data_IF_394314969623
#
_entry.id   IF_394314969623
#
_cell.length_a   1.000
_cell.length_b   1.000
_cell.length_c   1.000
_cell.angle_alpha   90.00
_cell.angle_beta   90.00
_cell.angle_gamma   90.00
#
_symmetry.space_group_name_H-M   'P 1'
#
loop_
_entity.id
_entity.type
_entity.pdbx_description
1 polymer ?
#
# COMPACT_ATOMS: atom_id res chain seq x y z
N UNK A 1 -8.61 -30.34 0.74
CA UNK A 1 -9.42 -29.67 1.21
C UNK A 1 -8.93 -27.83 1.06
N UNK A 2 -7.82 -27.73 0.92
CA UNK A 2 -6.59 -26.43 0.51
C UNK A 2 -7.04 -25.91 -1.11
N UNK A 3 -7.03 -27.36 -1.91
CA UNK A 3 -7.68 -26.49 -3.07
C UNK A 3 -8.51 -25.99 -3.65
N UNK A 4 -9.73 -26.75 -3.08
CA UNK A 4 -11.22 -26.58 -3.12
C UNK A 4 -11.06 -25.09 -2.79
N UNK A 5 -10.99 -24.83 -1.82
CA UNK A 5 -10.97 -23.10 -0.89
C UNK A 5 -10.38 -22.06 -2.06
N UNK A 6 -9.32 -22.65 -2.30
CA UNK A 6 -8.20 -21.33 -3.19
C UNK A 6 -8.83 -21.17 -4.45
N UNK A 7 -9.84 -22.48 -5.08
CA UNK A 7 -10.66 -22.32 -6.25
C UNK A 7 -11.47 -21.25 -5.81
N UNK A 8 -12.50 -21.61 -5.18
CA UNK A 8 -13.61 -20.69 -4.73
C UNK A 8 -13.26 -18.93 -4.27
N UNK A 9 -11.59 -18.69 -3.05
CA UNK A 9 -11.56 -17.74 -3.38
C UNK A 9 -10.99 -17.17 -4.71
N UNK A 10 -10.60 -17.47 -5.62
CA UNK A 10 -10.16 -17.34 -7.30
C UNK A 10 -11.60 -16.68 -7.91
N UNK A 11 -12.56 -17.89 -7.42
CA UNK A 11 -13.95 -17.64 -8.19
C UNK A 11 -14.40 -16.27 -7.58
N UNK A 12 -14.46 -16.23 -6.33
CA UNK A 12 -15.11 -14.66 -5.82
C UNK A 12 -14.72 -13.66 -6.17
N UNK A 13 -12.90 -13.55 -6.15
CA UNK A 13 -12.65 -12.51 -6.56
C UNK A 13 -12.92 -12.03 -7.80
N UNK A 14 -12.76 -12.79 -9.26
CA UNK A 14 -13.54 -12.52 -10.26
C UNK A 14 -14.70 -12.48 -10.57
N UNK A 15 -15.67 -12.89 -9.69
CA UNK A 15 -17.08 -12.32 -9.88
C UNK A 15 -17.60 -11.35 -8.80
N UNK A 16 -16.84 -10.99 -8.08
CA UNK A 16 -17.60 -10.31 -7.13
C UNK A 16 -16.55 -8.82 -6.58
N UNK A 17 -15.30 -8.88 -7.29
CA UNK A 17 -14.18 -7.70 -7.24
C UNK A 17 -13.20 -7.85 -5.84
N UNK A 18 -13.62 -8.33 -5.22
CA UNK A 18 -12.62 -9.33 -3.91
C UNK A 18 -12.76 -10.90 -3.46
N UNK A 19 -12.14 -11.10 -2.25
CA UNK A 19 -11.84 -12.07 -1.90
C UNK A 19 -11.33 -12.29 -0.44
N UNK A 20 -12.29 -12.95 0.60
CA UNK A 20 -11.47 -13.30 1.80
C UNK A 20 -10.81 -14.31 2.37
N UNK A 21 -9.50 -14.17 2.80
CA UNK A 21 -8.37 -14.99 2.82
C UNK A 21 -8.43 -15.18 4.72
N UNK A 22 -8.72 -16.15 5.57
CA UNK A 22 -8.96 -16.10 6.88
C UNK A 22 -7.53 -16.17 7.05
N UNK A 23 -7.18 -15.96 8.45
CA UNK A 23 -5.97 -15.81 9.27
C UNK A 23 -4.33 -16.06 8.61
N UNK A 24 -4.47 -14.99 8.00
CA UNK A 24 -2.81 -14.62 7.32
C UNK A 24 -2.24 -14.00 8.04
N UNK A 25 -2.01 -13.52 9.28
CA UNK A 25 -1.58 -13.23 9.85
C UNK A 25 -1.31 -13.73 10.95
N UNK A 26 -0.19 -14.05 11.94
CA UNK A 26 0.09 -14.85 12.76
C UNK A 26 -0.06 -13.74 13.98
N UNK A 27 -0.24 -14.72 15.21
CA UNK A 27 -0.75 -13.33 16.33
C UNK A 27 0.90 -12.81 17.18
N UNK A 28 1.75 -13.30 16.59
CA UNK A 28 3.16 -12.35 16.44
C UNK A 28 3.23 -11.01 16.08
N UNK A 29 3.17 -11.33 14.66
CA UNK A 29 3.07 -10.51 13.91
C UNK A 29 1.99 -9.34 14.12
N UNK A 30 0.89 -10.03 14.59
CA UNK A 30 -0.31 -9.32 14.91
C UNK A 30 -0.03 -8.13 15.81
N UNK A 31 0.80 -8.99 17.02
CA UNK A 31 1.06 -7.92 17.92
C UNK A 31 1.74 -7.18 17.68
N UNK A 32 3.34 -7.16 17.01
CA UNK A 32 3.70 -6.67 16.33
C UNK A 32 3.49 -5.17 15.51
N UNK A 33 2.31 -5.40 14.84
CA UNK A 33 2.05 -4.14 14.08
C UNK A 33 1.24 -3.76 14.84
N UNK A 34 0.26 -4.13 15.88
CA UNK A 34 -0.18 -3.21 16.74
C UNK A 34 0.08 -2.37 17.80
N UNK A 35 1.39 -2.82 18.29
CA UNK A 35 2.66 -1.92 18.92
C UNK A 35 3.05 -0.74 18.23
N UNK A 36 3.10 -0.67 16.98
CA UNK A 36 3.80 0.18 15.83
C UNK A 36 2.52 1.34 15.64
N UNK A 37 1.32 0.43 15.24
CA UNK A 37 0.32 1.74 14.54
C UNK A 37 -0.50 2.27 16.23
N UNK A 38 -0.72 1.71 17.09
CA UNK A 38 -0.52 2.35 18.62
C UNK A 38 0.20 3.72 18.85
N UNK A 39 1.79 3.55 18.55
CA UNK A 39 3.00 4.37 18.72
C UNK A 39 2.58 5.17 17.78
N UNK A 40 2.33 5.03 16.53
CA UNK A 40 1.65 5.96 15.30
C UNK A 40 0.75 7.09 15.17
N UNK A 41 -0.08 6.18 15.71
CA UNK A 41 -1.49 7.04 16.04
C UNK A 41 -1.30 8.12 17.37
N UNK A 42 -0.52 7.59 18.29
CA UNK A 42 -0.32 8.51 19.44
C UNK A 42 0.32 9.88 19.38
N UNK A 43 1.40 9.68 18.36
CA UNK A 43 2.16 10.62 17.68
C UNK A 43 1.14 11.90 17.00
N UNK A 44 -0.02 11.60 16.47
CA UNK A 44 -0.97 12.02 15.47
C UNK A 44 -1.03 14.06 15.81
N UNK A 45 -1.01 14.76 15.43
CA UNK A 45 -1.37 16.16 15.93
C UNK A 45 -3.14 16.24 15.82
N UNK A 46 -3.49 17.26 16.49
CA UNK A 46 -4.78 17.49 16.15
C UNK A 46 -5.03 18.19 14.89
N UNK A 47 -4.32 18.75 13.99
CA UNK A 47 -4.49 19.27 12.69
C UNK A 47 -4.39 17.94 11.86
N UNK A 48 -3.84 16.74 11.94
CA UNK A 48 -3.61 15.82 11.35
C UNK A 48 -4.81 14.85 11.16
N UNK A 49 -5.57 14.83 12.57
CA UNK A 49 -6.31 14.10 12.63
C UNK A 49 -7.57 15.09 11.94
N UNK A 50 -7.68 16.37 11.96
CA UNK A 50 -8.94 17.24 11.44
C UNK A 50 -8.97 17.16 9.89
N UNK A 51 -7.36 16.74 8.99
CA UNK A 51 -7.60 16.75 7.89
C UNK A 51 -7.40 15.10 7.43
N UNK A 52 -7.80 14.73 8.22
CA UNK A 52 -8.17 13.20 7.94
C UNK A 52 -9.17 12.65 8.75
N UNK A 53 -10.19 13.49 8.59
CA UNK A 53 -11.34 13.43 8.85
C UNK A 53 -12.53 12.44 8.73
N UNK A 54 -12.11 12.01 7.20
CA UNK A 54 -13.40 10.87 6.58
C UNK A 54 -12.21 9.54 6.62
N UNK A 55 -11.08 9.33 6.59
CA UNK A 55 -10.55 8.57 6.59
C UNK A 55 -9.85 7.79 8.26
N UNK A 56 -10.25 8.58 9.44
CA UNK A 56 -9.78 8.94 10.43
C UNK A 56 -7.98 8.78 10.52
N UNK A 57 -7.17 7.98 9.86
CA UNK A 57 -5.63 8.64 10.12
C UNK A 57 -5.09 8.07 8.52
N UNK A 58 -4.26 8.54 8.06
CA UNK A 58 -3.10 7.94 6.70
C UNK A 58 -2.09 8.18 6.87
N UNK A 59 -1.36 7.33 7.27
CA UNK A 59 0.25 7.22 8.16
C UNK A 59 1.01 6.50 6.71
N UNK A 60 1.73 6.98 6.29
CA UNK A 60 2.64 6.60 5.46
C UNK A 60 3.63 5.18 6.03
N UNK A 61 3.19 4.26 5.60
CA UNK A 61 3.93 2.65 5.90
C UNK A 61 5.57 2.76 5.78
N UNK A 62 5.85 3.56 4.79
CA UNK A 62 7.65 4.20 5.03
C UNK A 62 8.27 4.55 6.24
N UNK A 63 7.32 4.98 7.17
CA UNK A 63 8.04 5.27 8.02
C UNK A 63 8.22 4.66 9.44
N UNK A 64 7.94 3.12 9.50
CA UNK A 64 8.49 2.24 9.95
C UNK A 64 8.77 0.93 9.26
N UNK A 65 10.36 0.19 9.83
CA UNK A 65 10.92 -1.03 9.07
C UNK A 65 9.45 -2.20 9.17
N UNK A 66 8.62 -2.42 10.04
CA UNK A 66 8.06 -3.44 10.73
C UNK A 66 6.80 -3.62 9.31
N UNK A 67 6.62 -2.64 8.54
CA UNK A 67 5.69 -2.92 7.18
C UNK A 67 6.30 -3.59 6.06
N UNK A 68 7.64 -3.13 6.31
CA UNK A 68 8.37 -4.06 5.26
C UNK A 68 8.03 -6.03 5.21
N UNK A 69 8.12 -6.34 6.91
CA UNK A 69 8.11 -7.35 7.12
C UNK A 69 6.79 -8.18 6.82
N UNK A 70 5.82 -7.06 6.88
CA UNK A 70 3.97 -7.32 6.41
C UNK A 70 3.98 -7.33 5.55
N UNK A 71 4.80 -6.73 3.99
CA UNK A 71 4.84 -6.54 3.17
C UNK A 71 4.99 -7.77 2.23
N UNK A 72 6.21 -8.53 2.91
CA UNK A 72 7.37 -9.44 2.16
C UNK A 72 6.48 -10.89 3.10
N UNK A 73 5.60 -10.90 3.78
CA UNK A 73 5.04 -11.88 4.45
C UNK A 73 5.06 -13.16 3.73
N UNK A 74 5.77 -14.23 4.12
CA UNK A 74 6.24 -15.47 2.94
C UNK A 74 4.46 -16.14 3.19
N UNK A 75 3.59 -15.81 4.10
CA UNK A 75 2.56 -16.50 3.55
C UNK A 75 1.29 -16.01 2.85
N UNK A 76 1.37 -14.55 2.90
CA UNK A 76 0.70 -13.57 2.38
C UNK A 76 0.84 -13.84 0.54
N UNK A 77 2.71 -13.56 0.15
CA UNK A 77 3.05 -14.33 -0.99
C UNK A 77 2.75 -15.21 -1.81
N UNK A 78 2.57 -16.61 -0.60
CA UNK A 78 2.16 -17.87 -1.11
C UNK A 78 0.68 -17.72 -1.64
N UNK A 79 -0.34 -17.22 -0.62
CA UNK A 79 -1.58 -16.95 -1.08
C UNK A 79 -1.78 -16.58 -2.27
N UNK A 80 -1.24 -15.65 -2.65
CA UNK A 80 -1.30 -14.47 -3.80
C UNK A 80 -0.85 -15.04 -4.97
N UNK A 81 0.04 -16.47 -4.52
CA UNK A 81 0.91 -17.05 -5.66
C UNK A 81 -0.15 -18.19 -5.86
N UNK A 82 -0.52 -18.83 -4.89
CA UNK A 82 -2.00 -19.85 -5.12
C UNK A 82 -3.40 -19.09 -5.49
N UNK A 83 -3.82 -17.81 -5.60
CA UNK A 83 -4.59 -17.06 -6.51
C UNK A 83 -4.50 -16.59 -7.86
N UNK A 84 -2.93 -16.96 -8.43
CA UNK A 84 -2.44 -17.11 -9.80
C UNK A 84 -1.85 -15.60 -10.16
N UNK A 85 -1.27 -15.31 -8.68
CA UNK A 85 -0.66 -13.95 -8.83
C UNK A 85 1.10 -13.78 -8.14
N UNK A 86 1.63 -14.66 -9.19
CA UNK A 86 2.93 -15.40 -8.51
C UNK A 86 4.12 -14.28 -8.04
N UNK A 87 3.98 -13.24 -8.64
CA UNK A 87 5.08 -12.21 -8.23
C UNK A 87 4.54 -10.70 -8.16
N UNK A 88 3.72 -10.56 -7.03
CA UNK A 88 3.20 -9.36 -6.65
C UNK A 88 4.30 -8.24 -5.98
N UNK A 89 3.98 -7.09 -6.84
CA UNK A 89 4.98 -6.09 -6.87
C UNK A 89 3.74 -5.00 -5.97
N UNK A 90 4.59 -4.59 -4.85
CA UNK A 90 4.41 -3.13 -3.86
C UNK A 90 4.74 -1.69 -4.66
N UNK A 91 3.36 -1.37 -4.13
CA UNK A 91 3.28 0.21 -5.22
C UNK A 91 3.29 1.38 -3.76
N UNK A 92 2.03 1.23 -2.57
CA UNK A 92 1.93 2.37 -1.86
C UNK A 92 1.27 1.50 -0.89
N UNK A 93 1.27 2.18 0.77
CA UNK A 93 -0.02 1.30 1.77
C UNK A 93 0.29 2.58 2.93
N UNK A 94 -0.83 2.10 3.48
CA UNK A 94 -1.08 3.69 4.59
C UNK A 94 -1.92 2.61 5.85
N UNK A 95 -1.14 3.45 7.18
CA UNK A 95 -2.14 3.02 8.77
C UNK A 95 -3.28 3.92 8.52
N UNK A 96 -4.63 2.95 8.47
CA UNK A 96 -6.32 3.92 8.11
C UNK A 96 -6.65 3.58 10.08
N UNK A 97 -7.05 4.20 10.81
CA UNK A 97 -7.34 4.00 11.81
C UNK A 97 -8.72 5.23 12.34
N UNK A 98 -9.98 4.18 12.26
CA UNK A 98 -11.29 4.88 12.21
C UNK A 98 -11.62 4.73 13.30
N UNK A 99 -11.35 6.47 14.36
CA UNK A 99 -12.37 6.17 15.78
C UNK A 99 -13.89 6.01 15.72
N UNK A 100 -14.12 5.89 16.64
CA UNK A 100 -15.74 5.79 17.07
C UNK A 100 -16.13 6.90 16.43
N UNK A 101 -17.49 6.82 15.80
CA UNK A 101 -18.39 8.13 15.41
C UNK A 101 -18.07 8.54 14.23
N UNK A 102 -16.50 7.69 13.90
CA UNK A 102 -16.17 8.74 12.37
C UNK A 102 -17.13 8.68 11.24
N UNK A 103 -16.80 9.98 10.21
CA UNK A 103 -18.10 9.47 9.15
C UNK A 103 -17.71 8.23 8.29
N UNK A 104 -18.40 7.81 8.22
CA UNK A 104 -18.67 6.51 6.70
C UNK A 104 -17.66 6.79 5.71
N UNK A 105 -17.13 6.13 5.00
CA UNK A 105 -16.18 6.58 3.65
C UNK A 105 -17.42 6.33 2.57
N UNK A 106 -16.90 7.03 1.73
CA UNK A 106 -18.07 7.20 0.58
C UNK A 106 -17.97 5.98 -0.40
N UNK A 107 -18.64 5.96 -1.47
CA UNK A 107 -18.86 4.56 -2.28
C UNK A 107 -17.09 5.30 -3.10
N UNK A 108 -16.44 4.66 -3.64
CA UNK A 108 -15.02 4.67 -4.62
C UNK A 108 -14.47 3.56 -5.07
N UNK A 109 -13.68 3.73 -6.06
CA UNK A 109 -13.03 2.65 -6.08
C UNK A 109 -11.59 3.45 -5.79
N UNK A 110 -10.79 2.26 -5.91
CA UNK A 110 -9.17 2.99 -5.52
C UNK A 110 -8.32 3.02 -6.73
N UNK A 111 -8.42 4.17 -7.49
CA UNK A 111 -7.44 4.38 -8.61
C UNK A 111 -6.31 5.01 -7.87
N UNK A 112 -4.99 4.48 -8.26
CA UNK A 112 -3.97 5.20 -8.32
C UNK A 112 -3.79 6.44 -8.92
N UNK A 113 -3.79 7.41 -8.63
CA UNK A 113 -3.53 8.58 -8.64
C UNK A 113 -2.39 8.62 -9.58
N UNK A 114 -2.14 8.22 -10.78
CA UNK A 114 -1.27 9.11 -11.63
C UNK A 114 -1.27 10.13 -11.57
N UNK A 115 -0.30 10.76 -11.31
CA UNK A 115 0.40 12.25 -10.95
C UNK A 115 0.68 12.73 -12.65
N UNK A 116 -0.91 13.35 -12.61
CA UNK A 116 -0.99 14.43 -13.78
C UNK A 116 -0.65 15.02 -13.56
N UNK A 117 1.02 15.84 -14.00
CA UNK A 117 1.29 16.61 -13.93
C UNK A 117 0.21 17.96 -13.76
N UNK A 118 0.51 18.56 -12.13
CA UNK A 118 -0.28 20.23 -11.97
C UNK A 118 1.02 21.03 -12.53
N UNK A 119 0.72 21.82 -13.16
CA UNK A 119 1.79 22.39 -14.38
C UNK A 119 2.62 23.71 -13.16
N UNK A 120 2.21 23.56 -11.45
CA UNK A 120 3.30 24.10 -10.85
C UNK A 120 4.26 24.30 -10.11
N UNK A 121 4.58 22.52 -9.76
CA UNK A 121 5.53 22.15 -9.82
C UNK A 121 6.79 21.63 -9.69
N UNK A 122 7.26 21.65 -10.71
CA UNK A 122 8.72 21.23 -11.29
C UNK A 122 9.56 21.02 -10.07
N UNK A 123 9.66 19.52 -9.43
CA UNK A 123 11.08 18.84 -9.11
C UNK A 123 11.49 17.68 -9.11
N UNK A 124 12.44 18.26 -10.43
CA UNK A 124 13.29 16.47 -10.93
C UNK A 124 14.45 16.31 -10.53
N UNK A 125 13.65 15.11 -9.95
CA UNK A 125 14.70 14.25 -8.85
C UNK A 125 14.90 12.51 -8.97
N UNK A 126 15.46 11.69 -9.63
CA UNK A 126 15.05 10.41 -9.71
C UNK A 126 14.49 9.77 -11.10
N UNK A 127 15.03 9.95 -12.03
CA UNK A 127 14.98 8.88 -13.18
C UNK A 127 15.22 7.62 -13.55
N UNK A 128 15.92 7.18 -12.60
CA UNK A 128 16.85 5.95 -12.35
C UNK A 128 16.23 4.73 -12.07
N UNK A 129 15.09 4.88 -11.37
CA UNK A 129 14.41 3.86 -10.92
C UNK A 129 13.12 3.13 -11.04
N UNK A 130 12.50 4.82 -12.61
CA UNK A 130 11.05 4.92 -13.04
C UNK A 130 11.55 3.84 -14.43
N UNK A 131 10.78 2.86 -14.91
CA UNK A 131 10.73 2.21 -16.46
C UNK A 131 9.71 3.08 -16.91
N UNK A 132 9.36 4.28 -17.87
CA UNK A 132 8.45 4.75 -18.64
C UNK A 132 7.42 3.78 -18.76
N UNK A 133 6.49 4.00 -18.36
CA UNK A 133 5.23 2.73 -18.77
C UNK A 133 4.62 3.11 -19.89
N UNK A 134 4.08 2.47 -20.71
CA UNK A 134 3.05 2.18 -22.19
C UNK A 134 2.18 3.10 -22.00
N UNK A 135 2.30 3.76 -23.32
CA UNK A 135 1.13 5.01 -23.95
C UNK A 135 -0.25 4.25 -23.50
N UNK A 136 -1.06 4.42 -22.65
CA UNK A 136 -2.59 4.24 -22.87
C UNK A 136 -3.64 5.32 -23.45
N UNK A 137 -4.26 5.20 -23.98
CA UNK A 137 -4.96 5.59 -24.84
C UNK A 137 -6.19 5.02 -24.66
N UNK A 138 -7.22 5.51 -24.07
CA UNK A 138 -8.77 5.92 -24.26
C UNK A 138 -9.32 6.91 -24.27
N UNK A 139 -10.18 6.90 -25.01
CA UNK A 139 -11.25 8.35 -26.33
C UNK A 139 -11.32 9.07 -24.85
N UNK A 140 -11.89 8.87 -23.86
CA UNK A 140 -12.74 9.52 -23.08
C UNK A 140 -11.84 10.23 -21.55
N UNK A 141 -10.71 9.36 -21.19
CA UNK A 141 -10.67 10.03 -20.04
C UNK A 141 -9.04 10.40 -19.69
N UNK A 142 -8.57 9.98 -20.41
CA UNK A 142 -6.90 10.57 -19.75
C UNK A 142 -5.65 10.41 -21.31
N UNK A 143 -4.80 11.03 -21.68
CA UNK A 143 -3.58 11.05 -22.41
C UNK A 143 -2.81 11.20 -21.59
N UNK A 144 -1.82 10.48 -21.38
CA UNK A 144 -0.33 11.01 -20.13
C UNK A 144 0.30 9.87 -20.71
N UNK A 145 2.09 10.11 -20.02
CA UNK A 145 3.32 9.17 -19.71
C UNK A 145 2.74 9.04 -18.23
N UNK A 146 2.95 7.81 -18.03
CA UNK A 146 3.11 7.40 -16.66
C UNK A 146 4.09 6.90 -15.92
N UNK A 147 4.38 6.69 -14.73
CA UNK A 147 5.87 6.21 -13.51
C UNK A 147 5.54 5.23 -12.49
N UNK A 148 5.58 4.06 -12.60
CA UNK A 148 5.19 2.97 -11.76
C UNK A 148 6.29 3.02 -11.05
N UNK A 149 6.56 2.57 -9.20
CA UNK A 149 7.70 1.91 -8.84
C UNK A 149 7.08 0.62 -8.52
N UNK A 150 8.07 -0.24 -9.05
CA UNK A 150 7.86 -1.43 -8.54
C UNK A 150 9.03 -2.18 -7.86
N UNK A 151 8.65 -2.60 -6.49
CA UNK A 151 9.30 -3.23 -6.11
C UNK A 151 9.20 -4.43 -5.84
N UNK A 152 10.83 -5.75 -5.77
CA UNK A 152 9.94 -7.04 -5.76
C UNK A 152 10.56 -7.32 -4.47
N UNK A 153 9.24 -8.43 -4.23
CA UNK A 153 9.17 -8.39 -2.95
C UNK A 153 10.27 -9.78 -2.45
N UNK A 154 10.60 -10.43 -3.33
CA UNK A 154 11.54 -11.33 -3.05
C UNK A 154 13.32 -11.04 -2.26
N UNK A 155 13.21 -10.02 -2.20
CA UNK A 155 14.37 -9.06 -1.05
C UNK A 155 13.52 -7.95 -0.23
N UNK A 156 13.51 -8.72 0.76
CA UNK A 156 13.04 -7.44 2.16
C UNK A 156 14.12 -6.73 2.49
N UNK A 157 15.45 -6.76 2.37
CA UNK A 157 16.34 -5.45 2.09
C UNK A 157 16.53 -4.73 1.63
N UNK A 158 15.88 -4.56 0.41
CA UNK A 158 15.83 -3.93 -0.95
C UNK A 158 14.36 -2.55 -0.54
N UNK A 159 13.32 -3.30 0.65
CA UNK A 159 12.10 -2.53 1.03
C UNK A 159 12.54 -1.59 1.99
N UNK A 160 13.05 -2.57 2.95
CA UNK A 160 14.11 -2.04 3.91
C UNK A 160 14.59 -0.72 3.86
N UNK A 161 14.99 -1.09 2.93
CA UNK A 161 16.20 0.13 2.21
C UNK A 161 15.69 1.58 1.75
N UNK A 162 14.81 1.19 0.60
CA UNK A 162 13.89 1.84 0.50
C UNK A 162 13.05 3.19 1.43
N UNK A 163 12.60 2.12 2.39
CA UNK A 163 12.29 3.03 3.60
C UNK A 163 12.46 3.40 4.28
N UNK A 164 14.28 3.06 4.23
CA UNK A 164 15.02 4.17 5.18
C UNK A 164 15.37 5.17 4.35
N UNK A 165 15.78 5.10 3.30
CA UNK A 165 16.26 5.80 2.40
C UNK A 165 14.70 7.36 2.25
N UNK A 166 13.47 6.92 2.00
CA UNK A 166 12.53 7.95 2.29
C UNK A 166 12.18 8.60 3.18
N UNK A 167 12.67 7.79 4.66
CA UNK A 167 12.66 8.77 6.52
C UNK A 167 13.79 9.92 6.08
N UNK A 168 14.92 9.44 5.63
CA UNK A 168 16.65 10.42 5.31
C UNK A 168 15.54 11.56 3.93
N UNK A 169 15.04 11.31 3.03
CA UNK A 169 14.58 12.25 2.28
C UNK A 169 13.33 13.31 2.48
N UNK A 170 12.49 12.75 3.97
CA UNK A 170 11.68 13.57 4.75
C UNK A 170 12.19 14.25 5.86
N UNK A 171 13.24 14.50 6.29
CA UNK A 171 14.21 14.97 7.18
C UNK A 171 13.77 14.76 8.62
N UNK A 172 13.07 13.49 8.95
CA UNK A 172 12.86 12.85 9.91
C UNK A 172 14.26 12.31 10.34
N UNK A 173 15.13 12.64 11.28
CA UNK A 173 16.14 12.11 11.61
C UNK A 173 15.74 11.22 12.78
N UNK A 174 16.16 10.13 12.33
CA UNK A 174 16.77 8.79 13.35
C UNK A 174 17.18 8.78 14.80
#
# INVERSE_FOLDING_TARGET
MTAIILKEQREQLLTQGYCIIPDVLDPSMLHKIRQVTEGLLAQQSAEDTKRERSTGSMISISVDPVFAELIALPKDLEKMASLGYANPKFTSGFVISKPPQSPRLFWHYDIIGVTTTCPCTTRRLHLGIFQSGKRWVDEHLFNGEYYMQHVDLRYNSLLIDLMKRRLKLIGMRS
#
